data_IF_488424700889
#
_entry.id   IF_488424700889
#
_cell.length_a   1.000
_cell.length_b   1.000
_cell.length_c   1.000
_cell.angle_alpha   90.00
_cell.angle_beta   90.00
_cell.angle_gamma   90.00
#
_symmetry.space_group_name_H-M   'P 1'
#
loop_
_entity.id
_entity.type
_entity.pdbx_description
1 polymer ?
#
# COMPACT_ATOMS: atom_id res chain seq x y z
N UNK A 1 16.96 5.11 -3.96
CA UNK A 1 16.03 5.72 -3.27
C UNK A 1 15.27 6.73 -4.44
N UNK A 2 13.90 7.25 -3.86
CA UNK A 2 13.37 7.99 -4.59
C UNK A 2 14.38 9.85 -4.74
N UNK A 3 14.29 10.01 -5.98
CA UNK A 3 14.57 11.59 -6.03
C UNK A 3 13.37 12.73 -6.02
N UNK A 4 13.96 13.66 -5.60
CA UNK A 4 13.18 14.80 -5.75
C UNK A 4 12.12 14.90 -6.90
N UNK A 5 12.56 14.77 -7.85
CA UNK A 5 11.86 14.61 -9.28
C UNK A 5 10.63 13.79 -8.96
N UNK A 6 11.07 12.47 -8.58
CA UNK A 6 10.10 11.74 -8.66
C UNK A 6 9.09 11.81 -7.80
N UNK A 7 8.98 12.77 -6.66
CA UNK A 7 8.36 13.08 -5.91
C UNK A 7 7.66 13.84 -6.35
N UNK A 8 8.04 14.98 -7.35
CA UNK A 8 7.43 16.13 -7.62
C UNK A 8 6.37 15.46 -8.68
N UNK A 9 6.98 14.55 -9.34
CA UNK A 9 6.09 13.87 -10.79
C UNK A 9 4.78 12.75 -9.52
N UNK A 10 4.98 12.66 -9.17
CA UNK A 10 3.55 11.57 -8.13
C UNK A 10 3.07 13.00 -7.47
N UNK A 11 3.13 13.92 -6.90
CA UNK A 11 2.78 14.63 -6.13
C UNK A 11 1.71 15.65 -7.42
N UNK A 12 2.16 15.82 -8.53
CA UNK A 12 1.57 16.12 -9.55
C UNK A 12 0.72 15.42 -10.17
N UNK A 13 0.57 14.43 -10.17
CA UNK A 13 -0.31 13.37 -10.89
C UNK A 13 -1.44 12.66 -9.73
N UNK A 14 -0.89 13.25 -8.31
CA UNK A 14 -1.77 13.01 -6.95
C UNK A 14 -2.69 14.21 -7.13
N UNK A 15 -2.37 15.64 -7.51
CA UNK A 15 -2.76 16.72 -7.42
C UNK A 15 -3.92 17.10 -8.99
N UNK A 16 -3.81 16.07 -10.00
CA UNK A 16 -4.34 16.49 -11.59
C UNK A 16 -5.67 15.09 -11.23
N UNK A 17 -5.43 14.09 -10.55
CA UNK A 17 -6.40 13.13 -9.93
C UNK A 17 -7.21 13.36 -8.78
N UNK A 18 -6.99 14.10 -7.70
CA UNK A 18 -7.75 14.88 -7.24
C UNK A 18 -8.50 16.08 -7.75
N UNK A 19 -7.70 16.34 -8.68
CA UNK A 19 -9.04 17.34 -9.30
C UNK A 19 -9.87 16.49 -10.41
N UNK A 20 -10.22 15.40 -10.93
CA UNK A 20 -11.24 15.27 -11.15
C UNK A 20 -11.96 13.90 -10.73
N UNK A 21 -11.25 13.45 -9.29
CA UNK A 21 -12.04 12.56 -8.80
C UNK A 21 -12.44 13.01 -7.20
N UNK A 22 -13.65 12.31 -6.54
CA UNK A 22 -13.94 12.67 -5.08
C UNK A 22 -13.69 11.29 -4.72
N UNK A 23 -13.43 10.06 -5.31
CA UNK A 23 -13.36 9.00 -4.88
C UNK A 23 -12.11 8.45 -5.70
N UNK A 24 -10.96 7.66 -5.35
CA UNK A 24 -9.64 6.67 -5.97
C UNK A 24 -9.72 5.16 -5.43
N UNK A 25 -10.43 4.37 -6.29
CA UNK A 25 -9.75 2.86 -6.15
C UNK A 25 -8.75 2.65 -6.17
N UNK A 26 -7.97 2.47 -5.16
CA UNK A 26 -6.71 1.45 -5.32
C UNK A 26 -6.49 0.45 -5.17
N UNK A 27 -6.23 -0.42 -6.39
CA UNK A 27 -6.04 -1.69 -6.74
C UNK A 27 -5.43 -2.41 -7.01
N UNK A 28 -4.94 -3.94 -5.96
CA UNK A 28 -3.30 -3.83 -5.73
C UNK A 28 -3.65 -4.99 -4.42
N UNK A 29 -2.53 -6.25 -4.30
CA UNK A 29 -2.81 -7.27 -2.97
C UNK A 29 -1.73 -7.38 -2.79
N UNK A 30 -1.14 -7.46 -1.62
CA UNK A 30 0.10 -7.89 -0.96
C UNK A 30 0.74 -6.47 -0.70
N UNK A 31 2.04 -6.34 -0.93
CA UNK A 31 2.70 -5.64 -1.33
C UNK A 31 2.37 -4.08 -1.84
N UNK A 32 1.65 -4.47 -2.80
CA UNK A 32 0.67 -3.21 -3.84
C UNK A 32 -0.48 -3.22 -3.20
N UNK A 33 -0.66 -3.10 -1.85
CA UNK A 33 -1.52 -3.01 -1.07
C UNK A 33 -1.28 -2.51 0.32
N UNK A 34 -0.60 -3.36 1.23
CA UNK A 34 -0.50 -3.09 2.30
C UNK A 34 0.38 -1.94 3.06
N UNK A 35 1.33 -1.78 2.31
CA UNK A 35 1.87 -0.44 3.06
C UNK A 35 1.37 0.62 2.99
N UNK A 36 1.31 1.08 1.90
CA UNK A 36 -0.24 2.33 1.58
C UNK A 36 -1.28 2.32 2.26
N UNK A 37 -2.14 1.20 2.85
CA UNK A 37 -3.07 1.23 3.75
C UNK A 37 -2.88 1.56 5.01
N UNK A 38 -1.88 0.59 5.35
CA UNK A 38 -0.95 0.74 6.42
C UNK A 38 -0.58 2.27 7.10
N UNK A 39 0.16 2.93 6.05
CA UNK A 39 0.19 4.67 6.22
C UNK A 39 -0.81 5.46 6.56
N UNK A 40 -2.13 4.78 5.07
CA UNK A 40 -3.45 5.70 5.66
C UNK A 40 -4.13 5.91 6.66
N UNK A 41 -3.94 4.30 7.05
CA UNK A 41 -5.04 4.54 8.68
C UNK A 41 -4.17 5.04 9.57
N UNK A 42 -3.14 4.66 10.03
CA UNK A 42 -1.90 5.37 10.79
C UNK A 42 -2.06 6.69 10.89
N UNK A 43 -2.45 7.53 10.02
CA UNK A 43 -2.52 9.10 9.70
C UNK A 43 -3.34 9.63 9.18
N UNK A 44 -4.74 8.89 8.94
CA UNK A 44 -5.92 9.41 9.39
C UNK A 44 -6.79 9.48 10.49
N UNK A 45 -7.66 10.20 10.23
CA UNK A 45 -8.99 10.04 11.57
C UNK A 45 -9.74 8.97 11.03
N UNK A 46 -9.94 8.05 12.10
CA UNK A 46 -10.74 6.91 12.11
C UNK A 46 -12.66 7.21 11.19
N UNK A 47 -12.93 8.51 12.03
CA UNK A 47 -13.87 8.65 11.60
C UNK A 47 -14.31 10.08 10.32
N UNK A 48 -12.93 10.18 9.74
CA UNK A 48 -13.28 11.49 8.58
C UNK A 48 -14.56 11.37 7.54
N UNK A 49 -15.04 10.16 7.76
CA UNK A 49 -16.23 9.59 6.84
C UNK A 49 -17.33 10.71 7.45
N UNK A 50 -17.61 10.58 8.56
CA UNK A 50 -18.38 11.52 8.86
C UNK A 50 -18.28 13.12 8.63
N UNK A 51 -17.29 13.64 8.39
CA UNK A 51 -17.03 15.03 8.12
C UNK A 51 -17.79 15.57 6.84
N UNK A 52 -18.96 16.43 7.18
CA UNK A 52 -19.42 16.54 6.05
C UNK A 52 -18.88 17.51 4.68
N UNK A 53 -17.43 17.74 5.40
CA UNK A 53 -16.62 18.51 3.89
C UNK A 53 -15.59 17.41 4.05
N UNK A 54 -15.11 16.95 2.56
CA UNK A 54 -14.05 16.14 2.21
C UNK A 54 -13.02 16.88 1.18
N UNK A 55 -11.59 16.93 2.02
CA UNK A 55 -10.80 18.61 1.26
C UNK A 55 -9.99 17.61 0.40
N UNK A 56 -9.98 15.93 0.25
CA UNK A 56 -9.25 15.29 -0.50
C UNK A 56 -9.96 13.97 -0.73
N UNK A 57 -9.94 13.33 -1.98
CA UNK A 57 -10.44 12.56 -2.09
C UNK A 57 -10.38 10.77 -1.29
N UNK A 58 -11.50 10.22 -1.02
CA UNK A 58 -11.49 9.43 -0.44
C UNK A 58 -10.93 8.30 -1.07
N UNK A 59 -9.84 7.73 -0.77
CA UNK A 59 -9.17 6.56 -1.04
C UNK A 59 -9.81 5.18 -0.65
N UNK A 60 -10.41 4.59 -1.71
CA UNK A 60 -11.03 2.68 -1.37
C UNK A 60 -9.85 1.82 -1.55
N UNK A 61 -10.17 0.79 -0.97
CA UNK A 61 -9.27 -0.34 -2.13
C UNK A 61 -10.09 -1.55 -2.87
N UNK A 62 -9.17 -2.42 -3.75
CA UNK A 62 -9.70 -2.81 -4.60
C UNK A 62 -9.03 -4.58 -4.68
N UNK A 63 -9.56 -5.51 -5.11
CA UNK A 63 -8.27 -6.56 -5.40
C UNK A 63 -6.93 -7.09 -4.37
N UNK A 64 -8.00 -6.85 -3.26
CA UNK A 64 -7.00 -7.63 -2.37
C UNK A 64 -7.89 -8.35 -1.63
N UNK A 65 -9.27 -9.00 -2.46
CA UNK A 65 -10.18 -10.08 -2.51
C UNK A 65 -10.78 -10.58 -3.59
N UNK A 66 -11.31 -11.66 -3.52
CA UNK A 66 -12.31 -11.94 -4.87
C UNK A 66 -13.96 -11.79 -4.50
N UNK A 67 -14.13 -11.38 -3.44
CA UNK A 67 -15.41 -11.61 -3.10
C UNK A 67 -16.31 -10.52 -4.39
N UNK A 68 -17.58 -11.02 -4.69
CA UNK A 68 -18.78 -10.51 -6.18
C UNK A 68 -19.31 -9.42 -5.02
N UNK A 69 -19.72 -9.75 -3.35
CA UNK A 69 -20.28 -8.60 -3.05
C UNK A 69 -19.44 -7.34 -2.83
N UNK A 70 -18.14 -7.54 -2.22
CA UNK A 70 -17.73 -6.45 -1.86
C UNK A 70 -17.10 -5.56 -3.43
N UNK A 71 -16.96 -5.80 -3.95
CA UNK A 71 -16.87 -5.34 -5.42
C UNK A 71 -18.26 -4.84 -6.28
N UNK A 72 -19.25 -5.45 -6.19
CA UNK A 72 -20.51 -4.92 -6.48
C UNK A 72 -21.08 -3.84 -5.21
N UNK A 73 -20.57 -3.86 -3.87
CA UNK A 73 -21.60 -2.85 -3.09
C UNK A 73 -19.81 -1.45 -3.43
N UNK A 74 -18.39 -1.92 -3.12
CA UNK A 74 -18.27 -0.70 -3.87
C UNK A 74 -18.47 0.05 -4.70
N UNK A 75 -18.84 -0.79 -6.33
CA UNK A 75 -19.31 0.32 -7.24
C UNK A 75 -20.99 0.61 -6.70
N UNK A 76 -21.21 0.47 -6.32
CA UNK A 76 -22.61 0.85 -5.67
C UNK A 76 -22.42 1.96 -5.26
N UNK A 77 -21.55 1.94 -3.77
CA UNK A 77 -20.98 2.97 -3.37
C UNK A 77 -20.66 4.53 -3.56
N UNK A 78 -20.08 3.85 -4.59
CA UNK A 78 -19.48 5.20 -5.67
C UNK A 78 -19.92 5.56 -6.73
N UNK A 79 -21.53 5.37 -6.90
CA UNK A 79 -22.45 5.74 -8.16
C UNK A 79 -22.37 7.20 -8.12
N UNK A 80 -22.54 8.29 -6.66
CA UNK A 80 -23.01 9.57 -6.91
C UNK A 80 -21.69 10.30 -6.72
N UNK A 81 -20.32 9.68 -6.91
CA UNK A 81 -19.21 10.32 -6.67
C UNK A 81 -18.71 10.48 -8.29
N UNK A 82 -17.00 11.42 -8.24
CA UNK A 82 -16.61 11.43 -9.42
C UNK A 82 -15.44 10.48 -9.16
N UNK A 83 -14.56 9.31 -9.88
CA UNK A 83 -14.47 8.27 -9.72
C UNK A 83 -13.14 8.25 -10.95
N UNK A 84 -11.80 7.75 -10.17
CA UNK A 84 -11.12 7.27 -10.35
C UNK A 84 -10.29 6.04 -10.87
N UNK A 85 -8.98 5.75 -10.57
CA UNK A 85 -8.20 4.21 -10.56
C UNK A 85 -6.73 4.82 -10.23
N UNK A 86 -6.43 3.81 -9.31
CA UNK A 86 -4.68 3.73 -9.42
C UNK A 86 -4.79 2.49 -9.45
N UNK A 87 -4.14 1.32 -10.75
CA UNK A 87 -3.93 0.02 -10.46
C UNK A 87 -2.56 -0.10 -10.42
N UNK A 88 -1.89 -1.06 -9.17
CA UNK A 88 -0.76 -1.68 -9.32
C UNK A 88 -0.88 -3.11 -9.11
N UNK A 89 0.27 -3.13 -10.42
CA UNK A 89 0.93 -5.08 -10.49
C UNK A 89 2.04 -4.92 -11.38
N UNK A 90 3.09 -5.49 -10.66
CA UNK A 90 4.14 -5.30 -11.77
C UNK A 90 4.25 -6.49 -12.83
N UNK A 91 3.34 -7.64 -12.53
CA UNK A 91 3.17 -8.56 -13.91
C UNK A 91 1.88 -7.87 -14.99
N UNK A 92 0.63 -7.54 -13.86
CA UNK A 92 -0.62 -7.14 -14.08
C UNK A 92 -1.00 -8.50 -14.71
N UNK A 93 -1.17 -9.85 -14.26
CA UNK A 93 -1.19 -11.31 -14.25
C UNK A 93 -1.67 -11.87 -12.81
N UNK A 94 -1.66 -11.05 -11.68
CA UNK A 94 -1.92 -11.60 -10.45
C UNK A 94 -3.72 -11.61 -10.63
N UNK A 95 -4.33 -12.79 -10.19
CA UNK A 95 -5.97 -12.51 -10.74
C UNK A 95 -6.53 -11.56 -9.99
N UNK A 96 -6.39 -11.56 -8.29
CA UNK A 96 -7.64 -10.78 -7.60
C UNK A 96 -7.17 -9.11 -8.29
N UNK A 97 -6.53 -8.56 -8.69
CA UNK A 97 -5.92 -6.96 -8.66
C UNK A 97 -6.40 -7.01 -10.08
N UNK A 98 -6.35 -8.19 -11.01
CA UNK A 98 -6.53 -8.13 -12.69
C UNK A 98 -7.82 -8.31 -12.74
N UNK A 99 -8.91 -8.95 -11.60
CA UNK A 99 -10.13 -9.00 -12.20
C UNK A 99 -11.10 -7.54 -11.60
N UNK A 100 -10.23 -7.20 -10.40
CA UNK A 100 -10.95 -6.25 -10.04
C UNK A 100 -10.89 -4.81 -10.86
N UNK A 101 -9.64 -4.61 -11.56
CA UNK A 101 -9.49 -3.69 -12.55
C UNK A 101 -10.02 -3.94 -13.76
N UNK A 102 -10.56 -5.01 -14.25
CA UNK A 102 -11.48 -4.82 -15.26
C UNK A 102 -12.74 -4.17 -14.86
N UNK A 103 -12.99 -4.77 -13.66
CA UNK A 103 -14.40 -4.27 -13.45
C UNK A 103 -14.37 -2.85 -13.11
N UNK A 104 -13.31 -2.45 -12.30
CA UNK A 104 -13.53 -0.74 -12.31
C UNK A 104 -13.81 -0.08 -13.21
N UNK A 105 -12.54 -0.42 -14.25
CA UNK A 105 -12.24 -0.05 -15.50
C UNK A 105 -13.41 0.33 -16.48
N UNK A 106 -13.92 -0.87 -16.07
CA UNK A 106 -15.69 -1.06 -17.14
C UNK A 106 -16.34 0.45 -16.83
N UNK A 107 -16.32 0.44 -15.33
CA UNK A 107 -17.60 1.09 -15.04
C UNK A 107 -16.74 2.95 -15.18
N UNK A 108 -15.06 3.01 -15.14
CA UNK A 108 -15.11 4.21 -15.52
C UNK A 108 -15.24 4.42 -17.17
N UNK A 109 -14.99 3.33 -17.75
CA UNK A 109 -15.08 3.54 -19.31
C UNK A 109 -17.03 4.32 -19.05
N UNK A 110 -17.81 3.42 -18.88
CA UNK A 110 -19.17 3.88 -19.04
C UNK A 110 -19.45 5.10 -18.72
N UNK A 111 -18.73 5.11 -17.36
CA UNK A 111 -19.42 6.76 -16.93
C UNK A 111 -19.09 8.09 -17.84
N UNK A 112 -16.93 7.61 -18.72
CA UNK A 112 -16.84 8.94 -18.36
C UNK A 112 -16.52 8.79 -20.23
N UNK A 113 -16.69 7.84 -21.06
CA UNK A 113 -16.00 7.30 -22.19
C UNK A 113 -14.18 7.34 -22.45
N UNK A 114 -14.28 6.30 -23.05
CA UNK A 114 -12.50 6.04 -23.04
C UNK A 114 -11.59 7.11 -22.64
N UNK A 115 -11.77 7.95 -23.41
CA UNK A 115 -10.67 8.92 -23.65
C UNK A 115 -10.29 9.78 -21.98
N UNK A 116 -11.88 10.48 -21.79
CA UNK A 116 -11.50 10.86 -20.57
C UNK A 116 -11.66 9.59 -19.30
N UNK A 117 -11.95 8.30 -19.63
CA UNK A 117 -11.26 7.30 -18.52
C UNK A 117 -9.64 6.76 -18.94
N UNK A 118 -8.88 7.22 -19.84
CA UNK A 118 -7.46 7.19 -19.77
C UNK A 118 -6.86 8.38 -19.14
N UNK A 119 -7.54 9.54 -18.67
CA UNK A 119 -7.02 10.62 -18.08
C UNK A 119 -7.77 10.14 -15.99
N UNK A 120 -8.48 9.43 -16.03
CA UNK A 120 -9.05 8.62 -14.28
C UNK A 120 -8.01 7.88 -14.33
N UNK A 121 -6.89 6.80 -14.87
CA UNK A 121 -6.57 5.79 -14.82
C UNK A 121 -4.86 5.94 -14.86
N UNK A 122 -4.53 5.39 -13.82
CA UNK A 122 -3.08 5.71 -13.24
C UNK A 122 -2.23 4.40 -13.22
N UNK A 123 -1.70 3.97 -14.27
CA UNK A 123 -0.88 2.26 -13.86
C UNK A 123 0.35 2.65 -13.24
N UNK A 124 0.60 1.88 -11.75
CA UNK A 124 1.77 1.39 -11.60
C UNK A 124 2.21 -0.01 -11.44
N UNK A 125 3.11 0.16 -12.56
CA UNK A 125 3.79 -1.56 -13.32
C UNK A 125 5.02 -1.44 -13.34
N UNK A 126 5.43 -2.68 -14.33
CA UNK A 126 7.00 -2.43 -14.85
C UNK A 126 7.00 -1.41 -15.78
N UNK A 127 8.12 -1.47 -16.00
CA UNK A 127 8.47 -0.48 -17.15
C UNK A 127 8.80 -1.09 -17.79
N UNK A 128 8.44 -2.21 -18.94
CA UNK A 128 8.80 -2.50 -20.37
C UNK A 128 7.90 -3.57 -20.95
N UNK A 129 7.43 -4.81 -19.56
CA UNK A 129 7.13 -5.85 -19.84
C UNK A 129 5.96 -6.08 -19.33
N UNK A 130 5.04 -7.20 -19.52
CA UNK A 130 3.27 -7.33 -18.76
C UNK A 130 2.57 -7.16 -19.03
N UNK A 131 1.17 -7.50 -18.82
CA UNK A 131 -0.09 -7.18 -19.59
C UNK A 131 -0.47 -5.80 -19.20
N UNK A 132 -0.27 -5.39 -18.05
CA UNK A 132 -1.14 -4.12 -17.41
C UNK A 132 0.21 -2.94 -17.93
N UNK A 133 1.21 -3.16 -18.30
CA UNK A 133 2.03 -2.31 -19.14
C UNK A 133 1.99 -2.19 -20.51
N UNK A 134 1.43 -3.61 -21.45
CA UNK A 134 0.99 -3.23 -22.69
C UNK A 134 -0.36 -2.40 -22.34
N UNK A 135 -1.24 -3.17 -21.63
CA UNK A 135 -2.64 -2.13 -21.84
C UNK A 135 -2.54 -0.76 -21.03
N UNK A 136 -1.92 -0.21 -20.37
CA UNK A 136 -1.38 1.47 -20.21
C UNK A 136 -1.14 1.89 -21.49
N UNK A 137 -0.24 1.01 -22.04
CA UNK A 137 0.19 2.02 -23.53
C UNK A 137 -0.56 1.96 -24.51
N UNK A 138 -1.43 1.05 -24.63
CA UNK A 138 -2.47 1.27 -25.41
C UNK A 138 -3.90 2.10 -25.44
N UNK A 139 -4.06 2.05 -24.03
CA UNK A 139 -5.37 3.29 -23.75
C UNK A 139 -4.88 4.00 -23.25
N UNK A 140 -3.15 4.60 -23.50
CA UNK A 140 -2.73 5.94 -23.22
C UNK A 140 -3.41 5.98 -21.43
N UNK A 141 -2.70 5.51 -20.71
CA UNK A 141 -2.58 6.03 -19.03
C UNK A 141 -1.56 6.11 -18.54
N UNK A 142 -1.36 7.52 -17.72
CA UNK A 142 0.00 7.60 -17.17
C UNK A 142 0.44 6.71 -16.28
N UNK A 143 1.55 6.43 -16.09
CA UNK A 143 2.22 5.70 -15.12
C UNK A 143 3.50 5.46 -14.74
N UNK A 144 3.54 4.78 -13.58
CA UNK A 144 5.02 5.17 -12.94
C UNK A 144 5.60 3.68 -13.14
N UNK A 145 7.11 3.29 -12.93
CA UNK A 145 7.38 2.18 -13.00
C UNK A 145 7.86 1.86 -11.20
N UNK A 146 7.64 0.29 -11.42
CA UNK A 146 7.66 -0.68 -9.83
C UNK A 146 9.15 -0.80 -10.27
N UNK A 147 10.75 -0.43 -9.24
CA UNK A 147 11.42 -0.69 -9.64
C UNK A 147 12.17 -2.27 -9.90
N UNK A 148 12.82 -2.68 -10.15
CA UNK A 148 12.89 -4.25 -10.53
C UNK A 148 13.72 -4.88 -9.16
N UNK A 149 14.25 -4.39 -8.79
CA UNK A 149 15.29 -4.34 -7.54
C UNK A 149 14.46 -4.53 -6.17
N UNK A 150 13.35 -3.80 -6.17
CA UNK A 150 12.04 -3.31 -5.17
C UNK A 150 11.43 -4.61 -5.20
N UNK A 151 11.41 -5.54 -4.43
CA UNK A 151 10.58 -6.96 -4.09
C UNK A 151 8.76 -5.83 -3.33
N UNK A 152 7.99 -6.68 -3.72
CA UNK A 152 6.64 -5.81 -3.55
C UNK A 152 6.13 -5.85 -1.89
N UNK A 153 6.64 -6.26 -0.93
CA UNK A 153 6.68 -5.98 1.02
C UNK A 153 7.59 -4.96 1.21
N UNK A 154 8.33 -4.27 0.07
CA UNK A 154 9.53 -3.01 0.78
C UNK A 154 8.89 -1.84 -0.51
N UNK A 155 8.13 -2.15 -0.95
CA UNK A 155 7.90 -1.06 -2.04
C UNK A 155 7.07 0.50 -1.65
N UNK A 156 6.65 0.84 -0.36
CA UNK A 156 5.61 1.60 0.16
C UNK A 156 6.40 3.22 -0.35
N UNK A 157 8.02 3.08 -0.36
CA UNK A 157 8.69 3.84 -0.64
C UNK A 157 8.37 4.62 -2.00
N UNK A 158 8.11 3.86 -3.11
CA UNK A 158 8.01 3.64 -3.90
C UNK A 158 6.68 4.14 -5.13
N UNK A 159 6.57 4.61 -5.81
CA UNK A 159 5.50 4.94 -6.41
C UNK A 159 4.27 4.31 -5.84
N UNK A 160 4.48 2.94 -5.64
CA UNK A 160 3.26 1.84 -5.30
C UNK A 160 2.34 2.88 -4.25
N UNK A 161 3.56 2.79 -2.93
CA UNK A 161 3.14 3.37 -1.87
C UNK A 161 2.15 5.07 -1.89
N UNK A 162 3.63 5.65 -2.34
CA UNK A 162 3.64 7.18 -2.29
C UNK A 162 2.77 8.22 -3.11
N UNK A 163 2.31 7.01 -4.26
CA UNK A 163 1.06 8.02 -5.17
C UNK A 163 -0.17 7.50 -4.39
N UNK A 164 -1.12 6.92 -4.30
CA UNK A 164 -2.15 6.28 -3.33
C UNK A 164 -1.97 7.73 -1.97
N UNK A 165 -0.98 8.08 -1.33
CA UNK A 165 -0.76 8.30 -0.12
C UNK A 165 -1.08 10.08 -0.77
N UNK A 166 -0.24 10.36 -1.44
CA UNK A 166 0.11 11.55 -1.91
C UNK A 166 -1.60 12.24 -2.52
N UNK A 167 -2.42 11.12 -3.15
CA UNK A 167 -3.72 11.56 -3.45
C UNK A 167 -4.69 11.94 -2.11
N UNK A 168 -4.33 10.77 -1.38
CA UNK A 168 -4.96 11.04 0.41
C UNK A 168 -4.76 12.47 1.15
N UNK A 169 -3.67 13.24 0.25
CA UNK A 169 -3.24 14.56 1.10
C UNK A 169 -2.13 14.40 2.29
N UNK A 170 -1.72 12.98 2.14
CA UNK A 170 -0.63 12.86 3.08
C UNK A 170 0.54 13.56 2.44
N UNK A 171 1.56 13.79 3.26
CA UNK A 171 2.94 14.87 2.98
C UNK A 171 4.09 13.56 2.85
N UNK A 172 3.55 12.99 1.69
CA UNK A 172 4.72 12.02 1.22
C UNK A 172 6.56 12.65 1.07
N UNK A 173 6.58 13.67 1.12
CA UNK A 173 8.18 14.32 1.85
C UNK A 173 8.63 14.40 2.68
N UNK A 174 7.72 14.41 3.91
CA UNK A 174 7.48 13.54 5.16
C UNK A 174 8.04 12.51 5.25
N UNK A 175 7.27 11.81 4.83
CA UNK A 175 7.35 10.15 5.10
C UNK A 175 8.84 9.87 4.49
N UNK A 176 9.18 9.99 3.12
CA UNK A 176 10.62 9.66 2.95
C UNK A 176 11.53 10.50 3.96
N UNK A 177 11.37 11.49 3.78
CA UNK A 177 12.37 11.89 5.17
C UNK A 177 12.60 11.05 6.43
N UNK A 178 11.24 10.94 7.21
CA UNK A 178 11.14 10.09 8.09
C UNK A 178 12.18 8.52 7.79
N UNK A 179 11.73 8.09 6.70
CA UNK A 179 12.62 6.56 6.24
C UNK A 179 14.22 7.49 6.18
N UNK A 180 14.64 8.16 5.34
CA UNK A 180 16.06 8.82 5.20
C UNK A 180 16.66 8.71 6.99
N UNK A 181 15.82 9.57 7.66
CA UNK A 181 16.54 9.28 8.71
C UNK A 181 16.69 8.08 9.80
N UNK A 182 15.67 7.44 9.70
CA UNK A 182 15.89 5.40 9.79
C UNK A 182 16.88 5.28 9.40
N UNK A 183 17.18 5.41 7.85
CA UNK A 183 18.51 4.73 7.49
C UNK A 183 19.44 5.20 7.53
N UNK A 184 19.61 6.66 8.37
CA UNK A 184 21.10 6.68 8.99
C UNK A 184 21.56 6.05 10.37
N UNK A 185 20.26 6.07 10.88
CA UNK A 185 20.47 5.56 12.20
C UNK A 185 20.42 3.81 12.58
N UNK A 186 20.68 3.41 11.10
CA UNK A 186 20.18 1.84 11.08
C UNK A 186 21.49 1.36 10.09
N UNK A 187 22.17 2.37 9.28
CA UNK A 187 23.34 2.63 8.51
C UNK A 187 24.53 1.17 8.80
N UNK A 188 24.99 0.38 8.07
CA UNK A 188 26.00 -0.44 8.75
C UNK A 188 27.86 -0.25 9.63
N UNK A 189 27.92 1.16 9.47
CA UNK A 189 28.78 1.19 10.41
C UNK A 189 28.28 2.13 11.67
N UNK A 190 27.03 2.09 12.08
CA UNK A 190 26.51 2.66 13.49
C UNK A 190 26.87 1.54 14.09
N UNK A 191 27.07 1.57 15.99
CA UNK A 191 27.70 0.68 16.33
C UNK A 191 26.57 -0.33 17.56
N UNK A 192 26.58 -1.26 17.54
CA UNK A 192 25.63 -2.41 17.74
C UNK A 192 24.30 -1.66 18.78
N UNK A 193 25.24 -0.96 19.82
CA UNK A 193 24.07 0.11 21.05
C UNK A 193 23.80 0.90 20.71
N UNK A 194 24.33 1.43 19.49
CA UNK A 194 22.92 2.76 19.17
C UNK A 194 22.45 2.33 17.70
N UNK A 195 22.52 1.03 16.97
CA UNK A 195 21.64 0.42 15.80
C UNK A 195 20.53 -0.54 16.35
N UNK A 196 18.93 0.32 16.13
CA UNK A 196 18.26 -0.43 16.76
C UNK A 196 17.68 -1.74 15.86
N UNK A 197 17.91 -1.64 14.58
CA UNK A 197 17.45 -2.72 13.52
C UNK A 197 18.66 -3.78 13.56
N UNK A 198 20.03 -3.38 14.34
CA UNK A 198 20.98 -4.85 14.53
C UNK A 198 20.45 -5.08 15.87
N UNK A 199 19.85 -4.39 16.97
CA UNK A 199 19.69 -5.04 18.58
C UNK A 199 18.39 -5.43 17.89
N UNK A 200 17.42 -5.44 17.76
CA UNK A 200 15.96 -6.13 17.05
C UNK A 200 17.00 -7.51 16.26
N UNK A 201 17.11 -7.23 15.45
CA UNK A 201 17.77 -8.60 14.94
C UNK A 201 18.63 -9.62 15.55
N UNK A 202 19.26 -9.08 16.52
CA UNK A 202 20.33 -9.78 17.59
C UNK A 202 19.63 -10.20 18.74
N UNK A 203 18.36 -9.86 19.57
CA UNK A 203 17.14 -10.54 20.41
C UNK A 203 16.38 -11.40 19.03
N UNK A 204 15.70 -10.99 18.31
CA UNK A 204 14.98 -12.38 17.70
C UNK A 204 15.86 -14.24 17.55
N UNK A 205 16.90 -13.31 16.66
CA UNK A 205 17.78 -14.52 16.76
C UNK A 205 18.33 -15.15 18.06
N UNK A 206 19.05 -14.66 18.87
CA UNK A 206 18.91 -14.98 20.64
C UNK A 206 17.50 -15.80 21.15
N UNK A 207 16.14 -15.54 21.00
CA UNK A 207 15.17 -15.79 21.44
C UNK A 207 14.74 -17.31 20.29
N UNK A 208 15.10 -16.98 19.05
CA UNK A 208 14.94 -18.17 17.99
C UNK A 208 15.59 -19.22 18.37
N UNK A 209 17.09 -19.30 18.29
CA UNK A 209 17.59 -20.13 19.03
C UNK A 209 17.16 -21.15 20.55
N UNK A 210 16.97 -20.09 21.28
CA UNK A 210 16.02 -20.58 22.59
C UNK A 210 15.12 -21.25 22.68
N UNK A 211 14.37 -21.69 21.14
CA UNK A 211 13.31 -22.66 20.97
C UNK A 211 11.62 -21.53 20.76
N UNK A 212 11.91 -19.76 20.81
CA UNK A 212 10.41 -19.03 20.49
C UNK A 212 10.60 -19.10 18.66
N UNK A 213 9.34 -19.70 18.57
CA UNK A 213 8.91 -19.75 17.16
C UNK A 213 8.03 -18.64 16.97
N UNK A 214 7.18 -18.10 17.46
CA UNK A 214 5.86 -17.08 17.25
C UNK A 214 6.59 -15.45 18.01
N UNK A 215 6.63 -14.66 17.20
CA UNK A 215 6.54 -13.46 17.33
C UNK A 215 5.25 -12.35 17.43
N UNK A 216 5.13 -11.60 18.60
CA UNK A 216 3.44 -11.19 18.06
C UNK A 216 4.21 -9.74 18.10
N UNK A 217 3.12 -9.06 17.21
CA UNK A 217 3.53 -7.80 17.51
C UNK A 217 2.23 -7.38 17.92
N UNK A 218 2.13 -6.61 19.02
CA UNK A 218 0.76 -5.92 19.53
C UNK A 218 0.99 -4.03 19.78
N UNK A 219 -0.03 -4.09 19.45
CA UNK A 219 -0.68 -2.27 19.50
C UNK A 219 -1.87 -1.91 20.38
N UNK A 220 -1.98 -0.92 20.56
CA UNK A 220 -2.65 -0.04 21.49
C UNK A 220 -3.68 1.03 20.78
N UNK A 221 -2.91 1.14 19.88
CA UNK A 221 -3.69 2.38 19.08
C UNK A 221 -4.19 1.11 17.60
N UNK A 222 -6.01 1.32 17.24
CA UNK A 222 -5.97 0.50 16.42
C UNK A 222 -5.78 0.86 14.91
N UNK A 223 -5.31 2.05 14.46
CA UNK A 223 -4.90 2.50 13.73
C UNK A 223 -3.89 2.35 12.75
N UNK A 224 -3.17 1.39 13.75
CA UNK A 224 -1.69 0.62 13.74
C UNK A 224 -2.07 -0.97 13.20
N UNK A 225 -3.30 -0.73 13.02
CA UNK A 225 -3.82 -2.52 12.96
C UNK A 225 -2.75 -2.75 11.39
N UNK A 226 -2.99 -2.09 10.66
CA UNK A 226 -2.47 -2.50 8.83
C UNK A 226 -0.95 -2.33 8.68
N UNK A 227 -0.62 -1.46 9.85
CA UNK A 227 1.20 -1.55 10.23
C UNK A 227 1.39 -2.84 10.28
N UNK A 228 0.68 -3.51 11.64
CA UNK A 228 0.87 -5.05 11.94
C UNK A 228 0.48 -6.04 10.92
N UNK A 229 -0.26 -6.07 9.93
CA UNK A 229 -0.53 -6.40 8.52
C UNK A 229 0.75 -6.46 7.62
N UNK A 230 1.02 -5.44 7.94
CA UNK A 230 2.36 -4.81 6.34
C UNK A 230 3.38 -5.78 7.46
N UNK A 231 4.26 -5.90 8.59
CA UNK A 231 4.89 -6.51 9.43
C UNK A 231 4.43 -8.15 9.10
N UNK A 232 3.72 -8.45 9.30
CA UNK A 232 3.23 -10.14 9.06
C UNK A 232 3.87 -10.05 7.36
N UNK A 233 3.59 -10.00 6.57
CA UNK A 233 3.76 -10.02 5.46
C UNK A 233 5.31 -9.40 4.87
N UNK A 234 5.80 -9.07 5.59
CA UNK A 234 7.24 -8.15 5.44
C UNK A 234 8.12 -9.44 5.75
N UNK A 235 7.70 -10.54 7.75
CA UNK A 235 8.22 -11.60 7.68
C UNK A 235 8.27 -12.63 7.48
N UNK A 236 6.95 -12.77 6.86
CA UNK A 236 5.60 -14.19 6.39
C UNK A 236 6.71 -14.56 4.76
N UNK A 237 6.88 -13.15 3.77
CA UNK A 237 7.73 -13.66 2.57
C UNK A 237 9.18 -13.68 3.02
N UNK A 238 9.55 -13.31 3.82
CA UNK A 238 11.39 -13.05 4.01
C UNK A 238 11.93 -14.48 5.03
N UNK A 239 10.67 -14.98 5.95
CA UNK A 239 11.75 -15.96 6.63
C UNK A 239 11.02 -17.47 6.08
N UNK A 240 11.31 -18.65 6.44
CA UNK A 240 10.64 -20.12 6.17
C UNK A 240 11.70 -20.72 5.01
N UNK A 241 12.74 -20.06 4.81
CA UNK A 241 13.62 -20.77 3.96
C UNK A 241 14.37 -21.48 4.96
N UNK A 242 14.65 -22.79 4.31
CA UNK A 242 15.23 -24.48 5.18
C UNK A 242 14.43 -24.48 6.46
N UNK A 243 13.55 -24.42 5.83
CA UNK A 243 12.54 -24.54 7.28
C UNK A 243 12.49 -23.73 8.66
N UNK A 244 13.43 -22.54 8.36
CA UNK A 244 13.57 -21.88 9.31
C UNK A 244 12.74 -20.47 9.47
N UNK A 245 12.54 -19.71 10.76
CA UNK A 245 12.11 -18.59 10.44
C UNK A 245 11.03 -18.87 12.12
N UNK A 246 10.72 -17.30 11.97
CA UNK A 246 9.79 -16.98 13.13
C UNK A 246 8.35 -16.65 12.78
N UNK A 247 7.54 -17.32 12.96
CA UNK A 247 5.70 -16.80 12.72
C UNK A 247 5.43 -16.04 13.13
N UNK A 248 5.16 -14.96 12.76
CA UNK A 248 4.80 -13.48 12.78
C UNK A 248 3.07 -13.12 12.78
N UNK A 249 2.58 -12.92 14.14
CA UNK A 249 1.23 -12.61 14.59
C UNK A 249 1.62 -11.69 15.22
N UNK A 250 -0.33 -10.33 14.77
CA UNK A 250 -0.35 -9.63 15.65
C UNK A 250 -1.70 -9.13 16.49
N UNK A 251 -1.71 -8.87 17.82
CA UNK A 251 -3.02 -8.41 17.96
C UNK A 251 -3.07 -6.94 18.22
N UNK A 252 -4.28 -6.91 18.65
CA UNK A 252 -4.62 -5.24 18.54
C UNK A 252 -5.82 -5.09 19.97
N UNK A 253 -4.60 -4.32 20.77
CA UNK A 253 -4.83 -4.22 22.27
C UNK A 253 -5.95 -3.20 22.79
N UNK A 254 -6.91 -3.07 23.80
CA UNK A 254 -7.22 -4.14 24.50
C UNK A 254 -8.42 -5.48 24.23
N UNK A 255 -8.76 -4.89 23.03
CA UNK A 255 -9.71 -5.73 22.30
C UNK A 255 -9.21 -7.18 22.94
N UNK A 256 -8.01 -7.76 21.94
CA UNK A 256 -7.72 -9.26 21.78
C UNK A 256 -7.08 -9.73 23.76
N UNK A 257 -7.02 -8.71 24.52
CA UNK A 257 -7.01 -9.48 26.08
C UNK A 257 -8.20 -10.05 26.20
N UNK A 258 -9.38 -9.70 25.63
CA UNK A 258 -10.35 -10.61 26.11
C UNK A 258 -10.75 -11.69 24.68
N UNK A 259 -9.84 -11.84 23.75
CA UNK A 259 -9.14 -13.00 23.59
C UNK A 259 -8.09 -14.08 23.40
N UNK A 260 -7.49 -13.62 22.48
CA UNK A 260 -5.69 -14.28 22.41
C UNK A 260 -5.13 -13.62 24.09
N UNK A 261 -5.37 -13.17 24.45
CA UNK A 261 -4.87 -12.65 26.16
C UNK A 261 -5.48 -13.11 26.48
N UNK A 262 -6.56 -14.02 27.26
CA UNK A 262 -6.79 -15.49 28.03
C UNK A 262 -5.45 -16.34 28.25
#
# INVERSE_FOLDING_TARGET
QITPAQLDAVNDCAKSLASLAEVIVVIGIGGSYLGAKAVLEAMSDPFQLLHKKQDKPIVLFAGQNLSEDYLYELLAATKPYKLAAIVISKSGTTTEPAVAFRIVKEEIETRYGKAEAAKRIVAVTDAKRGALRTLATQEGYATFVIPDDIGGRYSVLTPVGLLPLAVAGINIGELVRGAQDMAKMTAADVPFDENPAVQYAAARNALYKKGYKIEILASYDPRLQYVSEWWKQLYGESEGKEGKGIFPASVTLTADLHSMGQ
#
